data_IF_633261523012
#
_entry.id   IF_633261523012
#
_cell.length_a   1.000
_cell.length_b   1.000
_cell.length_c   1.000
_cell.angle_alpha   90.00
_cell.angle_beta   90.00
_cell.angle_gamma   90.00
#
_symmetry.space_group_name_H-M   'P 1'
#
loop_
_entity.id
_entity.type
_entity.pdbx_description
1 polymer ?
#
# COMPACT_ATOMS: atom_id res chain seq x y z
N UNK A 1 11.49 18.56 30.18
CA UNK A 1 9.86 19.14 29.21
C UNK A 1 10.61 19.32 28.29
N UNK A 2 10.28 18.87 26.97
CA UNK A 2 10.36 19.27 25.46
C UNK A 2 9.56 20.62 25.33
N UNK A 3 10.29 21.73 24.97
CA UNK A 3 9.44 23.53 24.59
C UNK A 3 8.92 23.48 23.53
N UNK A 4 7.73 23.86 22.91
CA UNK A 4 7.58 24.45 21.88
C UNK A 4 7.95 25.58 21.29
N UNK A 5 8.10 26.02 20.23
CA UNK A 5 9.42 26.79 19.41
C UNK A 5 8.01 27.52 18.27
N UNK A 6 8.09 28.51 17.98
CA UNK A 6 7.87 29.18 17.13
C UNK A 6 8.57 28.61 15.53
N UNK A 7 7.78 28.01 14.60
CA UNK A 7 8.79 28.05 13.58
C UNK A 7 9.20 28.47 12.65
N UNK A 8 9.62 29.86 12.92
CA UNK A 8 9.78 31.09 11.83
C UNK A 8 11.48 30.99 12.67
N UNK A 9 11.44 30.20 14.01
CA UNK A 9 13.28 30.14 14.20
C UNK A 9 13.67 28.85 13.72
N UNK A 10 13.16 27.85 13.44
CA UNK A 10 13.41 26.44 12.74
C UNK A 10 14.86 26.86 11.97
N UNK A 11 15.94 25.86 12.28
CA UNK A 11 16.64 26.06 11.33
C UNK A 11 16.72 25.69 10.07
N UNK A 12 16.81 26.50 8.92
CA UNK A 12 17.11 26.40 7.04
C UNK A 12 16.83 24.87 6.66
N UNK A 13 17.45 24.03 7.21
CA UNK A 13 17.64 22.65 6.59
C UNK A 13 16.32 21.99 7.13
N UNK A 14 15.69 22.44 8.07
CA UNK A 14 14.54 21.86 8.37
C UNK A 14 13.63 22.74 8.19
N UNK A 15 13.39 23.74 7.85
CA UNK A 15 12.36 24.08 6.87
C UNK A 15 12.61 24.34 5.49
N UNK A 16 13.27 24.01 4.64
CA UNK A 16 13.63 23.12 3.55
C UNK A 16 13.09 21.95 3.68
N UNK A 17 12.72 20.81 4.27
CA UNK A 17 12.22 19.57 4.30
C UNK A 17 11.21 19.95 4.67
N UNK A 18 10.53 20.93 5.36
CA UNK A 18 8.52 21.07 5.64
C UNK A 18 8.68 21.69 4.28
N UNK A 19 9.40 22.58 3.42
CA UNK A 19 8.40 23.12 2.60
C UNK A 19 8.84 22.15 1.57
N UNK A 20 9.41 20.94 1.54
CA UNK A 20 9.26 20.23 0.39
C UNK A 20 7.72 19.42 0.28
N UNK A 21 7.11 19.87 1.44
CA UNK A 21 5.31 18.88 1.51
C UNK A 21 4.76 20.43 2.21
N UNK A 22 4.89 21.25 2.51
CA UNK A 22 3.98 22.43 3.00
C UNK A 22 4.45 23.80 2.55
N UNK A 23 3.88 24.42 1.77
CA UNK A 23 4.27 25.88 1.52
C UNK A 23 4.07 27.00 2.52
N UNK A 24 3.57 26.96 4.00
CA UNK A 24 3.22 27.47 4.71
C UNK A 24 4.18 27.16 6.09
N UNK A 25 4.47 28.36 6.40
CA UNK A 25 5.77 27.40 7.49
C UNK A 25 4.94 28.41 8.89
N UNK A 26 3.87 28.71 9.59
CA UNK A 26 3.16 29.11 10.59
C UNK A 26 2.29 27.83 11.20
N UNK A 27 3.20 28.13 12.60
CA UNK A 27 3.01 27.13 13.50
C UNK A 27 4.11 27.02 14.68
N UNK A 28 3.90 25.81 15.53
CA UNK A 28 5.18 25.72 16.72
C UNK A 28 5.47 24.42 16.10
N UNK A 29 7.07 24.37 16.58
CA UNK A 29 7.68 23.00 16.58
C UNK A 29 8.59 22.35 18.01
N UNK A 30 8.58 21.22 18.15
CA UNK A 30 9.45 20.60 19.26
C UNK A 30 10.12 19.95 18.29
N UNK A 31 11.57 19.80 19.28
CA UNK A 31 12.35 18.59 18.73
C UNK A 31 12.74 17.56 20.05
N UNK A 32 12.15 16.09 19.73
CA UNK A 32 12.80 15.22 20.65
C UNK A 32 13.00 14.04 19.93
N UNK A 33 14.00 12.97 20.71
CA UNK A 33 14.74 11.77 20.39
C UNK A 33 14.49 12.25 18.46
N UNK A 34 15.09 13.29 18.54
CA UNK A 34 15.37 12.96 16.66
C UNK A 34 13.99 13.08 15.74
N UNK A 35 13.29 13.48 16.29
CA UNK A 35 12.10 13.69 15.97
C UNK A 35 11.32 15.07 16.09
N UNK A 36 11.60 15.38 14.90
CA UNK A 36 10.63 17.09 14.36
C UNK A 36 9.14 16.83 14.37
N UNK A 37 8.40 17.26 15.96
CA UNK A 37 7.27 17.28 15.38
C UNK A 37 6.81 18.75 15.17
N UNK A 38 6.10 19.06 14.21
CA UNK A 38 5.62 20.82 14.01
C UNK A 38 4.00 20.81 14.18
N UNK A 39 3.30 21.26 15.04
CA UNK A 39 1.76 21.65 15.05
C UNK A 39 1.49 23.03 14.13
N UNK A 40 1.22 22.58 13.20
CA UNK A 40 1.04 23.54 11.87
C UNK A 40 -0.34 24.67 12.35
N UNK A 41 -0.48 25.58 12.14
CA UNK A 41 -1.77 26.87 12.88
C UNK A 41 -3.05 25.82 12.21
N UNK A 42 -3.17 26.01 11.06
CA UNK A 42 -3.98 25.04 9.99
C UNK A 42 -4.10 23.61 9.86
N UNK A 43 -3.53 23.10 10.45
CA UNK A 43 -3.33 21.96 9.50
C UNK A 43 -2.64 20.68 10.80
N UNK A 44 -2.75 20.86 12.47
CA UNK A 44 -2.45 19.82 12.84
C UNK A 44 -1.36 19.79 13.11
N UNK A 45 -1.18 18.54 13.77
CA UNK A 45 0.44 17.72 14.05
C UNK A 45 1.11 16.70 13.41
N UNK A 46 2.40 17.31 12.84
CA UNK A 46 2.97 16.59 11.84
C UNK A 46 4.42 15.95 12.39
N UNK A 47 4.99 14.87 12.26
CA UNK A 47 5.89 14.62 12.74
C UNK A 47 7.06 14.39 11.80
N UNK A 48 8.40 14.74 11.65
CA UNK A 48 9.20 14.87 10.54
C UNK A 48 10.60 14.12 11.52
N UNK A 49 11.42 13.35 11.28
CA UNK A 49 12.55 12.32 11.80
C UNK A 49 13.59 13.66 11.07
N UNK A 50 14.63 14.24 11.82
CA UNK A 50 15.71 14.56 11.87
C UNK A 50 16.82 14.62 11.52
N UNK A 51 16.88 13.32 11.63
CA UNK A 51 18.18 12.78 11.37
C UNK A 51 18.52 12.55 9.48
N UNK A 52 19.22 13.41 8.53
CA UNK A 52 19.82 13.33 7.42
C UNK A 52 19.78 12.40 6.38
N UNK A 53 19.40 11.26 7.07
CA UNK A 53 18.88 9.89 6.00
C UNK A 53 17.29 10.43 5.99
N UNK A 54 17.15 10.42 5.29
CA UNK A 54 15.70 10.26 4.43
C UNK A 54 15.02 8.89 4.82
N UNK A 55 14.38 8.76 5.43
CA UNK A 55 13.25 7.96 5.34
C UNK A 55 14.40 6.65 6.03
N UNK A 56 14.35 6.27 7.37
CA UNK A 56 13.36 5.61 8.46
C UNK A 56 12.48 4.93 8.47
N UNK A 57 11.64 4.11 7.78
CA UNK A 57 10.56 3.87 7.66
C UNK A 57 9.90 3.82 8.93
N UNK A 58 8.37 4.04 8.64
CA UNK A 58 7.85 4.69 9.50
C UNK A 58 6.56 3.65 9.55
N UNK A 59 7.18 2.16 9.69
CA UNK A 59 6.49 0.76 10.07
C UNK A 59 7.15 0.38 11.65
N UNK A 60 6.19 0.32 12.46
CA UNK A 60 6.35 -0.14 14.09
C UNK A 60 5.96 -1.47 13.77
N UNK A 61 7.14 -2.43 14.01
CA UNK A 61 6.72 -3.98 14.28
C UNK A 61 6.51 -4.41 16.10
N UNK A 62 4.87 -3.78 16.20
CA UNK A 62 4.44 -4.06 17.19
C UNK A 62 5.01 -5.50 17.67
N UNK A 63 5.82 -5.52 18.36
CA UNK A 63 6.72 -6.71 18.76
C UNK A 63 5.46 -7.73 19.51
N UNK A 64 4.60 -8.30 18.93
CA UNK A 64 4.05 -9.28 18.97
C UNK A 64 4.36 -10.39 17.31
N UNK A 65 5.47 -11.24 17.75
CA UNK A 65 5.61 -12.27 17.31
C UNK A 65 5.25 -13.84 17.93
N UNK A 66 4.49 -14.54 17.34
CA UNK A 66 4.54 -15.62 17.75
C UNK A 66 4.43 -16.84 16.78
N UNK A 67 5.43 -16.95 16.01
CA UNK A 67 5.80 -17.90 14.94
C UNK A 67 7.06 -18.74 15.66
N UNK A 68 6.08 -19.70 16.49
CA UNK A 68 7.49 -21.01 16.71
C UNK A 68 7.18 -21.84 15.77
N UNK A 69 6.85 -22.13 14.39
CA UNK A 69 6.92 -23.02 13.39
C UNK A 69 6.94 -21.86 11.85
N UNK A 70 7.40 -22.41 11.30
CA UNK A 70 7.11 -21.85 9.46
C UNK A 70 6.80 -22.40 8.71
N UNK A 71 5.62 -22.18 8.39
CA UNK A 71 4.38 -23.28 7.34
C UNK A 71 4.59 -22.56 6.10
N UNK A 72 4.65 -23.48 5.17
CA UNK A 72 4.80 -22.86 3.19
C UNK A 72 3.68 -21.48 3.27
N UNK A 73 3.25 -21.73 4.19
CA UNK A 73 1.95 -20.25 3.40
C UNK A 73 2.03 -18.97 4.21
N UNK A 74 2.39 -18.41 3.92
CA UNK A 74 1.95 -16.80 4.24
C UNK A 74 0.44 -16.54 4.23
N UNK A 75 -0.54 -15.88 5.41
CA UNK A 75 -1.78 -15.32 4.77
C UNK A 75 -1.54 -13.21 4.85
N UNK A 76 -0.89 -12.69 4.36
CA UNK A 76 -0.87 -11.24 4.42
C UNK A 76 -1.87 -10.63 4.50
N UNK A 77 -2.62 -9.99 5.53
CA UNK A 77 -3.88 -9.25 5.74
C UNK A 77 -3.58 -7.54 6.31
N UNK A 78 -4.10 -7.04 4.93
CA UNK A 78 -4.03 -5.49 5.47
C UNK A 78 -4.87 -4.78 5.88
N UNK A 79 -5.13 -4.67 7.11
CA UNK A 79 -6.17 -4.11 7.93
C UNK A 79 -6.15 -2.50 7.87
N UNK A 80 -6.73 -1.82 6.88
CA UNK A 80 -7.15 -0.36 6.78
C UNK A 80 -8.15 -0.06 7.41
N UNK A 81 -9.45 -0.76 7.83
CA UNK A 81 -10.45 -0.87 8.18
C UNK A 81 -10.56 -2.11 9.40
N UNK A 82 -11.07 -1.59 10.78
CA UNK A 82 -11.07 -2.45 11.57
C UNK A 82 -12.85 -3.23 11.48
N UNK A 83 -13.40 -2.40 11.49
CA UNK A 83 -14.78 -3.37 11.19
C UNK A 83 -15.39 -3.78 9.66
N UNK A 84 -14.67 -3.30 8.46
CA UNK A 84 -14.04 -4.65 7.16
C UNK A 84 -13.77 -5.87 7.80
N UNK A 85 -12.47 -5.56 8.45
CA UNK A 85 -11.92 -6.73 8.90
C UNK A 85 -12.68 -8.08 9.76
N UNK A 86 -13.67 -7.42 10.85
CA UNK A 86 -14.53 -8.46 11.20
C UNK A 86 -15.74 -8.94 10.43
N UNK A 87 -15.53 -8.32 9.54
CA UNK A 87 -16.59 -8.74 8.45
C UNK A 87 -15.86 -9.77 7.97
N UNK A 88 -14.43 -10.16 7.41
CA UNK A 88 -13.97 -11.10 7.05
C UNK A 88 -13.04 -12.03 7.53
N UNK A 89 -13.43 -12.43 9.30
CA UNK A 89 -12.98 -12.98 9.76
C UNK A 89 -13.41 -14.77 9.62
N UNK A 90 -14.18 -14.45 8.85
CA UNK A 90 -15.54 -16.27 8.89
C UNK A 90 -14.60 -16.74 7.44
N UNK A 91 -13.82 -16.01 6.68
CA UNK A 91 -12.96 -17.13 5.53
C UNK A 91 -12.15 -17.27 6.32
N UNK A 92 -11.04 -15.97 7.47
CA UNK A 92 -10.08 -16.87 7.97
C UNK A 92 -10.37 -18.30 8.46
N UNK A 93 -11.11 -18.15 9.29
CA UNK A 93 -11.90 -19.76 9.79
C UNK A 93 -11.86 -20.82 8.88
N UNK A 94 -11.87 -20.30 7.73
CA UNK A 94 -11.44 -21.91 6.66
C UNK A 94 -9.94 -22.10 6.66
N UNK A 95 -9.02 -21.24 7.78
CA UNK A 95 -7.73 -21.90 7.49
C UNK A 95 -7.33 -23.14 9.00
N UNK A 96 -8.29 -23.26 9.61
CA UNK A 96 -8.65 -23.77 11.15
C UNK A 96 -7.80 -25.70 10.77
N UNK A 97 -8.05 -26.04 9.74
CA UNK A 97 -6.82 -27.14 9.60
C UNK A 97 -5.82 -27.23 8.66
N UNK A 98 -5.73 -26.02 7.71
CA UNK A 98 -4.48 -25.75 7.34
C UNK A 98 -3.64 -24.76 8.07
N UNK A 99 -2.00 -25.14 7.92
CA UNK A 99 -1.13 -24.67 8.94
C UNK A 99 -0.62 -23.71 7.90
N UNK A 100 -0.59 -22.32 8.49
CA UNK A 100 -0.29 -20.81 7.85
C UNK A 100 0.44 -20.20 8.73
N UNK A 101 0.95 -19.01 8.27
CA UNK A 101 1.53 -17.90 9.19
C UNK A 101 0.17 -16.79 8.84
N UNK A 102 -0.20 -16.32 9.55
CA UNK A 102 -1.10 -15.17 9.83
C UNK A 102 0.11 -13.75 10.04
N UNK A 103 0.10 -12.90 8.94
CA UNK A 103 0.77 -11.38 8.82
C UNK A 103 0.03 -10.47 8.78
N UNK A 104 -0.62 -10.06 10.03
CA UNK A 104 -1.64 -8.59 10.62
C UNK A 104 -1.00 -7.28 10.30
N UNK A 105 -1.18 -6.37 9.17
CA UNK A 105 -0.57 -5.30 8.79
C UNK A 105 -1.37 -4.55 9.39
N UNK A 106 -1.39 -3.35 10.34
CA UNK A 106 -2.25 -2.50 10.52
C UNK A 106 -2.10 -0.76 10.62
N UNK A 107 -2.71 -0.21 10.03
CA UNK A 107 -2.69 1.33 9.75
C UNK A 107 -2.74 1.83 11.50
N UNK A 108 -2.29 3.03 11.73
CA UNK A 108 -1.44 3.36 12.70
C UNK A 108 -2.78 3.47 13.56
N UNK A 109 -3.94 4.27 13.21
CA UNK A 109 -5.40 4.49 13.97
C UNK A 109 -5.77 2.57 14.53
N UNK A 110 -5.50 1.97 13.70
CA UNK A 110 -6.15 0.53 14.27
C UNK A 110 -5.47 -0.31 15.09
N UNK A 111 -4.34 0.16 15.17
CA UNK A 111 -3.41 -0.39 16.34
C UNK A 111 -3.43 0.21 17.65
N UNK A 112 -4.28 -0.23 18.49
CA UNK A 112 -4.76 -0.07 19.52
C UNK A 112 -4.44 -1.17 20.17
N UNK A 113 -4.42 -1.28 21.70
CA UNK A 113 -4.57 -2.35 22.61
C UNK A 113 -5.51 -3.49 22.30
N UNK A 114 -6.57 -3.00 22.73
CA UNK A 114 -7.54 -3.89 22.14
C UNK A 114 -7.50 -4.98 20.89
N UNK A 115 -7.21 -4.61 19.69
CA UNK A 115 -7.84 -5.00 18.68
C UNK A 115 -6.48 -5.71 18.32
N UNK A 116 -4.75 -5.34 19.10
CA UNK A 116 -3.89 -5.99 18.75
C UNK A 116 -4.05 -7.52 19.93
N UNK A 117 -4.47 -7.61 20.93
CA UNK A 117 -4.68 -8.26 21.83
C UNK A 117 -5.99 -9.46 21.73
N UNK A 118 -6.57 -9.13 20.75
CA UNK A 118 -7.64 -9.39 20.09
C UNK A 118 -6.89 -10.41 18.83
N UNK A 119 -6.44 -10.01 18.38
CA UNK A 119 -5.36 -10.80 17.24
C UNK A 119 -4.69 -12.37 18.00
N UNK A 120 -3.94 -11.37 19.05
CA UNK A 120 -2.98 -12.70 19.40
C UNK A 120 -3.47 -13.59 19.84
N UNK A 121 -5.07 -13.08 20.84
CA UNK A 121 -5.35 -14.37 21.25
C UNK A 121 -5.91 -15.33 20.33
N UNK A 122 -6.77 -15.21 18.86
CA UNK A 122 -7.71 -15.69 18.48
C UNK A 122 -6.37 -16.41 16.87
N UNK A 123 -5.64 -15.68 16.87
CA UNK A 123 -4.35 -16.17 15.79
C UNK A 123 -3.14 -16.39 16.20
N UNK A 124 -2.76 -17.56 17.03
CA UNK A 124 -2.06 -17.87 18.18
C UNK A 124 -0.44 -17.95 16.67
N UNK A 125 -0.63 -18.46 15.63
CA UNK A 125 0.64 -18.37 14.71
C UNK A 125 0.85 -16.84 13.81
N UNK A 126 1.08 -16.12 14.42
CA UNK A 126 0.54 -14.37 13.38
C UNK A 126 2.16 -13.79 14.28
N UNK A 127 2.00 -12.47 13.41
CA UNK A 127 2.95 -11.08 13.50
C UNK A 127 1.66 -10.16 13.44
N UNK A 128 1.83 -9.25 14.24
CA UNK A 128 0.93 -7.98 14.09
C UNK A 128 2.34 -6.85 13.99
N UNK A 129 1.77 -6.14 12.52
CA UNK A 129 2.35 -5.21 12.33
C UNK A 129 1.88 -3.97 12.22
N UNK A 130 2.47 -2.66 12.92
CA UNK A 130 1.68 -1.60 12.19
C UNK A 130 2.05 -0.56 11.70
N UNK A 131 1.49 0.56 10.76
CA UNK A 131 2.16 1.24 10.46
C UNK A 131 1.40 2.68 9.57
N UNK A 132 2.25 4.18 9.48
CA UNK A 132 1.14 4.74 8.62
C UNK A 132 0.43 4.28 7.24
N UNK A 133 -0.74 5.03 7.27
CA UNK A 133 -1.48 4.28 5.98
C UNK A 133 -0.48 5.39 4.82
N UNK A 134 0.48 4.68 4.17
CA UNK A 134 1.30 4.89 3.21
C UNK A 134 0.68 3.93 2.04
N UNK A 135 0.58 4.35 0.72
CA UNK A 135 0.20 3.12 -0.22
C UNK A 135 -0.94 2.31 -0.45
N UNK A 136 -1.66 2.76 0.60
CA UNK A 136 -2.96 1.55 0.92
C UNK A 136 -3.13 0.29 1.33
N UNK A 137 -3.48 -0.43 0.81
CA UNK A 137 -3.06 -2.29 0.58
C UNK A 137 -2.02 -2.68 0.41
N UNK A 138 -1.07 -1.70 -0.76
CA UNK A 138 0.16 -2.14 -1.59
C UNK A 138 1.19 -1.57 -0.42
N UNK A 139 1.13 -0.40 0.52
CA UNK A 139 2.08 -0.53 1.23
C UNK A 139 1.92 -1.20 2.36
N UNK A 140 1.01 -1.93 2.51
CA UNK A 140 0.93 -2.91 4.09
C UNK A 140 1.47 -4.03 3.48
N UNK A 141 0.83 -4.74 2.69
CA UNK A 141 1.55 -5.92 1.88
C UNK A 141 3.35 -5.56 1.51
N UNK A 142 4.14 -4.31 1.39
CA UNK A 142 5.26 -3.92 1.34
C UNK A 142 5.57 -4.73 2.78
N UNK A 143 5.32 -3.98 3.45
CA UNK A 143 5.67 -4.13 5.10
C UNK A 143 5.60 -5.89 5.21
N UNK A 144 4.45 -6.52 4.98
CA UNK A 144 4.74 -8.05 5.61
C UNK A 144 5.72 -8.97 4.39
N UNK A 145 6.10 -8.46 3.05
CA UNK A 145 7.14 -8.77 2.57
C UNK A 145 8.93 -8.75 3.12
N UNK A 146 8.37 -6.99 3.48
CA UNK A 146 9.90 -6.62 4.21
C UNK A 146 9.78 -7.78 5.37
N UNK A 147 9.18 -8.02 6.32
CA UNK A 147 8.93 -8.43 7.28
C UNK A 147 9.83 -9.74 7.11
N UNK A 148 9.11 -10.81 6.19
CA UNK A 148 9.38 -11.69 5.74
C UNK A 148 10.72 -12.29 5.42
N UNK A 149 11.24 -10.83 4.54
CA UNK A 149 12.66 -11.28 3.93
C UNK A 149 13.68 -10.67 5.45
N UNK A 150 13.44 -9.96 6.14
CA UNK A 150 14.44 -9.28 6.80
C UNK A 150 14.87 -10.47 7.85
N UNK A 151 13.58 -10.78 8.31
CA UNK A 151 13.77 -12.33 9.11
C UNK A 151 14.56 -13.62 8.42
N UNK A 152 13.95 -13.39 7.52
CA UNK A 152 14.52 -14.75 6.23
C UNK A 152 13.49 -16.20 6.34
N UNK A 153 12.31 -14.97 6.77
CA UNK A 153 11.21 -16.58 6.78
C UNK A 153 10.94 -17.52 5.29
N UNK A 154 11.02 -18.68 5.05
CA UNK A 154 10.93 -19.16 4.19
C UNK A 154 9.25 -19.54 4.13
N UNK A 155 8.57 -19.07 3.10
CA UNK A 155 7.10 -19.42 2.34
C UNK A 155 7.29 -19.75 1.18
N UNK A 156 6.75 -20.54 0.40
CA UNK A 156 6.47 -21.45 -0.84
C UNK A 156 5.09 -20.21 -1.28
N UNK A 157 4.46 -19.66 -0.58
CA UNK A 157 3.21 -19.45 -0.84
C UNK A 157 2.57 -18.19 -0.27
N UNK A 158 2.23 -17.16 -0.64
CA UNK A 158 1.87 -15.73 -0.19
C UNK A 158 0.06 -15.58 -0.40
N UNK A 159 -0.96 -15.31 0.49
CA UNK A 159 -2.50 -15.18 0.17
C UNK A 159 -2.17 -13.55 0.70
N UNK A 160 -2.83 -12.70 -0.33
CA UNK A 160 -2.78 -11.49 -0.18
C UNK A 160 -4.20 -11.31 -0.10
N UNK A 161 -4.73 -10.60 1.43
CA UNK A 161 -5.69 -9.84 1.20
C UNK A 161 -6.26 -8.46 1.71
N UNK A 162 -7.12 -7.55 1.63
CA UNK A 162 -7.33 -6.50 2.32
C UNK A 162 -8.46 -5.72 2.96
N UNK A 163 -8.39 -5.19 3.54
CA UNK A 163 -10.19 -4.33 4.17
C UNK A 163 -10.21 -3.63 2.82
N UNK A 164 -11.13 -3.73 2.32
CA UNK A 164 -11.92 -3.11 0.64
C UNK A 164 -13.05 -2.64 1.13
N UNK A 165 -14.08 -1.74 1.04
CA UNK A 165 -14.89 -0.82 1.43
C UNK A 165 -15.94 -1.28 0.18
N UNK A 166 -15.82 -1.87 -0.83
CA UNK A 166 -16.74 -2.44 -1.71
C UNK A 166 -16.95 -3.65 -1.44
N UNK A 167 -18.30 -3.84 -0.91
CA UNK A 167 -18.43 -5.15 -0.37
C UNK A 167 -18.74 -6.90 -1.52
N UNK A 168 -19.19 -6.20 -2.57
CA UNK A 168 -19.64 -7.31 -3.11
C UNK A 168 -18.32 -7.80 -4.24
N UNK A 169 -17.43 -6.67 -4.45
CA UNK A 169 -16.18 -7.07 -5.14
C UNK A 169 -15.22 -8.00 -4.00
N UNK A 170 -15.29 -7.51 -2.73
CA UNK A 170 -14.35 -7.68 -1.19
C UNK A 170 -15.02 -9.53 -1.19
N UNK A 171 -16.58 -9.74 -0.79
CA UNK A 171 -16.98 -10.91 -1.54
C UNK A 171 -16.88 -11.84 -1.70
N UNK A 172 -16.67 -11.43 -3.21
CA UNK A 172 -16.35 -12.27 -3.99
C UNK A 172 -14.99 -13.08 -4.08
N UNK A 173 -13.71 -11.73 -4.14
CA UNK A 173 -12.68 -12.20 -4.54
C UNK A 173 -12.35 -12.96 -2.87
N UNK A 174 -12.85 -12.51 -1.90
CA UNK A 174 -12.35 -13.61 -0.56
C UNK A 174 -13.11 -15.04 -1.22
N UNK A 175 -14.07 -15.39 -1.46
CA UNK A 175 -15.02 -16.23 -1.81
C UNK A 175 -14.11 -17.27 -2.85
N UNK A 176 -13.44 -17.01 -3.98
CA UNK A 176 -12.31 -17.20 -5.02
C UNK A 176 -11.28 -17.41 -4.41
N UNK A 177 -10.90 -17.01 -3.72
CA UNK A 177 -9.73 -17.47 -3.02
C UNK A 177 -9.46 -18.34 -1.93
N UNK A 178 -10.49 -18.39 -0.67
CA UNK A 178 -10.39 -18.82 0.40
C UNK A 178 -11.99 -19.22 1.00
N UNK A 179 -12.93 -18.91 0.11
CA UNK A 179 -14.38 -19.66 0.32
C UNK A 179 -14.52 -20.53 1.35
N UNK A 180 -14.23 -21.75 1.47
CA UNK A 180 -13.76 -22.94 2.33
C UNK A 180 -12.50 -23.37 1.98
N UNK A 181 -12.54 -24.42 3.32
CA UNK A 181 -11.35 -25.53 3.27
C UNK A 181 -10.81 -25.61 1.94
N UNK A 182 -12.09 -26.73 1.68
CA UNK A 182 -11.81 -27.18 0.00
C UNK A 182 -11.40 -26.22 -1.04
N UNK A 183 -11.81 -25.23 -0.91
CA UNK A 183 -11.56 -24.31 -1.94
C UNK A 183 -9.94 -23.67 -1.48
N UNK A 184 -9.35 -23.32 -0.87
CA UNK A 184 -7.85 -22.85 -0.25
C UNK A 184 -7.43 -24.39 -0.67
N UNK A 185 -7.30 -25.64 -0.37
CA UNK A 185 -6.52 -26.67 -1.12
C UNK A 185 -6.65 -26.98 -2.49
N UNK A 186 -7.98 -26.84 -2.83
CA UNK A 186 -7.83 -26.41 -4.68
C UNK A 186 -6.85 -25.47 -5.09
N UNK A 187 -6.97 -24.38 -4.72
CA UNK A 187 -6.39 -23.33 -4.99
C UNK A 187 -4.82 -23.55 -4.90
N UNK A 188 -4.23 -24.26 -3.95
CA UNK A 188 -3.00 -24.71 -3.32
C UNK A 188 -2.01 -25.80 -4.74
N UNK A 189 -3.27 -26.83 -4.83
CA UNK A 189 -3.18 -27.58 -5.86
C UNK A 189 -2.81 -27.10 -7.09
N UNK A 190 -3.68 -26.14 -7.88
CA UNK A 190 -3.57 -24.83 -8.71
C UNK A 190 -2.19 -24.81 -9.40
N UNK A 191 -1.88 -23.84 -7.80
CA UNK A 191 -0.62 -22.96 -7.87
C UNK A 191 0.70 -23.39 -7.90
N UNK A 192 0.87 -25.24 -7.50
CA UNK A 192 1.30 -25.99 -7.04
C UNK A 192 2.51 -26.54 -8.56
N UNK A 193 1.32 -26.16 -9.63
CA UNK A 193 1.86 -26.48 -10.71
C UNK A 193 2.95 -25.68 -11.39
N UNK A 194 3.81 -25.95 -12.02
CA UNK A 194 4.88 -25.42 -12.58
C UNK A 194 5.13 -23.98 -13.22
N UNK A 195 3.82 -23.64 -13.66
CA UNK A 195 3.78 -22.72 -15.08
C UNK A 195 3.03 -21.64 -14.17
N UNK A 196 1.99 -21.63 -13.25
CA UNK A 196 1.20 -21.08 -12.61
C UNK A 196 2.22 -20.28 -11.50
N UNK A 197 1.83 -18.81 -11.11
CA UNK A 197 2.84 -17.76 -10.78
C UNK A 197 1.33 -17.10 -9.54
N UNK A 198 0.69 -17.12 -10.18
CA UNK A 198 -0.53 -16.21 -9.12
C UNK A 198 -1.62 -16.95 -9.56
N UNK A 199 -2.59 -16.93 -8.35
CA UNK A 199 -4.29 -16.97 -8.86
C UNK A 199 -5.09 -15.79 -8.35
N UNK A 200 -5.79 -15.32 -8.76
CA UNK A 200 -6.36 -13.74 -8.76
C UNK A 200 -8.00 -14.34 -8.13
N UNK A 201 -8.26 -13.26 -6.93
CA UNK A 201 -9.38 -13.87 -6.58
C UNK A 201 -10.50 -13.26 -7.34
N UNK A 202 -10.18 -11.91 -7.68
CA UNK A 202 -11.34 -11.70 -8.63
C UNK A 202 -11.51 -11.68 -10.71
N UNK A 203 -11.31 -10.29 -10.82
CA UNK A 203 -10.91 -9.55 -12.57
C UNK A 203 -9.79 -9.82 -13.01
N UNK A 204 -8.68 -10.78 -13.66
CA UNK A 204 -7.70 -10.32 -14.19
C UNK A 204 -7.87 -9.56 -15.86
N UNK A 205 -7.40 -8.13 -15.65
CA UNK A 205 -7.37 -7.00 -17.06
C UNK A 205 -6.12 -7.35 -17.60
N UNK A 206 -6.49 -7.30 -18.74
CA UNK A 206 -5.68 -7.40 -20.24
C UNK A 206 -4.88 -5.54 -20.34
N UNK A 207 -3.50 -5.03 -19.97
CA UNK A 207 -3.65 -3.99 -20.42
C UNK A 207 -3.98 -3.06 -21.36
N UNK A 208 -4.08 -4.06 -22.75
CA UNK A 208 -4.66 -3.13 -23.93
C UNK A 208 -5.90 -3.19 -23.72
N UNK A 209 -6.61 -3.63 -23.15
CA UNK A 209 -8.41 -3.98 -22.79
C UNK A 209 -8.56 -2.23 -22.16
N UNK A 210 -7.80 -1.83 -21.70
CA UNK A 210 -7.97 -0.38 -21.34
C UNK A 210 -7.45 0.66 -22.20
N UNK A 211 -8.48 0.98 -22.72
CA UNK A 211 -8.40 1.53 -24.22
C UNK A 211 -7.77 3.20 -23.40
N UNK A 212 -7.06 3.67 -22.73
CA UNK A 212 -6.50 4.99 -22.23
C UNK A 212 -5.18 4.84 -22.08
N UNK A 213 -4.29 4.71 -23.05
CA UNK A 213 -2.52 4.68 -22.78
C UNK A 213 -2.00 5.73 -21.84
N UNK A 214 -2.90 6.98 -21.48
CA UNK A 214 -2.90 8.22 -20.92
C UNK A 214 -2.82 7.79 -18.92
N UNK A 215 -3.15 6.68 -18.62
CA UNK A 215 -3.17 6.42 -17.53
C UNK A 215 -1.69 6.49 -17.09
N UNK A 216 -1.20 7.30 -16.52
CA UNK A 216 -0.21 7.79 -15.80
C UNK A 216 0.09 6.58 -15.03
N UNK A 217 -0.30 5.06 -14.53
CA UNK A 217 0.03 4.59 -14.52
C UNK A 217 1.46 3.74 -14.91
N UNK A 218 1.45 3.58 -16.33
CA UNK A 218 2.64 3.76 -17.33
C UNK A 218 4.10 3.73 -16.86
N UNK A 219 3.75 5.37 -17.00
CA UNK A 219 4.99 6.27 -16.32
C UNK A 219 5.27 5.34 -14.95
N UNK A 220 5.11 5.24 -13.97
CA UNK A 220 5.40 4.93 -12.84
C UNK A 220 5.64 3.32 -12.69
N UNK A 221 4.79 2.32 -13.75
CA UNK A 221 5.09 1.30 -14.13
C UNK A 221 6.85 1.00 -14.55
N UNK A 222 6.75 1.83 -15.69
CA UNK A 222 8.30 2.04 -16.59
C UNK A 222 9.06 2.32 -15.52
N UNK A 223 8.99 3.14 -14.88
CA UNK A 223 10.17 3.19 -13.56
C UNK A 223 10.43 2.35 -12.68
N UNK A 224 9.38 1.70 -12.63
CA UNK A 224 9.77 0.73 -11.17
C UNK A 224 10.19 -0.81 -12.17
N UNK A 225 9.84 -0.79 -13.35
CA UNK A 225 10.73 -2.07 -14.04
C UNK A 225 11.57 -1.75 -14.30
N UNK A 226 12.42 -0.23 -14.72
CA UNK A 226 13.41 0.14 -14.79
C UNK A 226 14.17 0.20 -14.08
N UNK A 227 13.69 0.57 -13.23
CA UNK A 227 14.57 0.63 -11.66
C UNK A 227 14.90 -1.23 -10.73
N UNK A 228 14.09 -2.16 -11.34
CA UNK A 228 13.90 -3.32 -10.57
C UNK A 228 15.10 -4.13 -11.40
N UNK A 229 14.73 -4.20 -13.04
CA UNK A 229 15.09 -4.69 -14.10
C UNK A 229 16.55 -4.36 -14.83
N UNK A 230 16.33 -3.31 -14.84
CA UNK A 230 17.00 -2.25 -15.72
C UNK A 230 16.74 -2.25 -17.61
N UNK A 231 15.46 -2.69 -17.47
CA UNK A 231 14.71 -2.52 -18.96
C UNK A 231 13.75 -1.76 -18.76
N UNK A 232 12.99 -1.25 -20.39
CA UNK A 232 12.18 -0.90 -20.54
C UNK A 232 10.72 -1.80 -20.89
N UNK A 233 9.51 -1.64 -20.77
CA UNK A 233 8.39 -2.23 -20.27
C UNK A 233 7.99 -2.55 -22.19
N UNK A 234 7.98 -3.83 -22.36
CA UNK A 234 6.80 -4.22 -23.33
C UNK A 234 5.71 -4.44 -22.98
N UNK A 235 4.67 -3.33 -23.08
CA UNK A 235 3.43 -3.39 -22.91
C UNK A 235 2.46 -4.74 -23.47
N UNK A 236 3.09 -5.09 -24.63
CA UNK A 236 2.44 -6.06 -25.26
C UNK A 236 1.83 -7.69 -24.13
N UNK A 237 0.47 -7.93 -24.35
CA UNK A 237 0.20 -8.75 -22.87
C UNK A 237 0.29 -8.73 -21.86
N UNK A 238 0.76 -7.45 -20.91
CA UNK A 238 0.55 -7.44 -19.87
C UNK A 238 -0.89 -7.70 -18.84
N UNK A 239 -1.12 -8.66 -18.12
CA UNK A 239 -2.11 -9.16 -17.56
C UNK A 239 -1.54 -8.32 -15.86
N UNK A 240 -2.77 -8.53 -15.39
CA UNK A 240 -2.85 -8.22 -13.75
C UNK A 240 -3.99 -8.46 -12.97
N UNK A 241 -3.93 -8.34 -11.47
CA UNK A 241 -5.39 -8.53 -10.75
C UNK A 241 -5.54 -6.95 -10.28
N UNK A 242 -7.06 -7.07 -10.48
CA UNK A 242 -7.65 -6.04 -10.34
C UNK A 242 -7.74 -6.29 -8.98
N UNK A 243 -7.56 -4.98 -8.08
CA UNK A 243 -7.75 -5.03 -6.60
C UNK A 243 -6.62 -5.68 -5.46
N UNK A 244 -6.07 -6.63 -6.45
CA UNK A 244 -4.92 -7.09 -5.44
C UNK A 244 -5.00 -8.20 -4.68
N UNK A 245 -6.62 -9.24 -4.98
CA UNK A 245 -6.91 -10.21 -3.91
C UNK A 245 -6.12 -11.20 -4.45
N UNK A 246 -5.32 -11.97 -3.82
CA UNK A 246 -4.79 -13.50 -4.59
C UNK A 246 -3.71 -13.94 -4.04
N UNK A 247 -3.78 -15.59 -4.05
CA UNK A 247 -2.76 -16.45 -3.92
C UNK A 247 -1.41 -16.53 -5.13
N UNK A 248 -0.03 -16.23 -4.18
CA UNK A 248 0.56 -16.25 -5.04
C UNK A 248 1.90 -16.93 -4.76
N UNK A 249 2.86 -17.75 -5.83
CA UNK A 249 4.15 -18.20 -5.15
C UNK A 249 5.06 -17.06 -4.50
N UNK A 250 5.83 -17.39 -3.60
CA UNK A 250 6.77 -16.41 -3.06
C UNK A 250 7.65 -16.07 -3.89
N UNK A 251 8.24 -16.84 -5.01
CA UNK A 251 9.51 -16.59 -5.99
C UNK A 251 9.41 -15.60 -6.39
N UNK A 252 7.99 -15.22 -7.28
CA UNK A 252 7.79 -13.90 -8.02
C UNK A 252 8.48 -12.55 -7.45
N UNK A 253 8.33 -12.51 -5.88
CA UNK A 253 9.07 -11.41 -5.26
C UNK A 253 10.32 -11.32 -4.68
N UNK A 254 10.74 -12.44 -4.99
CA UNK A 254 12.14 -12.52 -5.31
C UNK A 254 13.33 -11.09 -5.35
N UNK A 255 12.48 -10.33 -6.26
CA UNK A 255 13.21 -9.36 -6.68
C UNK A 255 12.59 -7.88 -6.04
N UNK A 256 12.11 -7.71 -5.12
CA UNK A 256 11.71 -7.24 -4.35
C UNK A 256 12.41 -7.45 -2.93
N UNK A 257 13.75 -7.56 -3.10
CA UNK A 257 14.71 -7.44 -1.81
C UNK A 257 14.63 -6.40 -0.79
N UNK A 258 14.93 -5.91 0.50
CA UNK A 258 15.19 -5.16 1.44
C UNK A 258 15.20 -3.75 0.92
N UNK A 259 16.13 -3.55 0.14
CA UNK A 259 16.32 -2.39 -0.47
C UNK A 259 15.28 -1.72 -1.40
N UNK A 260 15.07 -2.62 -2.45
CA UNK A 260 13.74 -2.68 -3.38
C UNK A 260 12.28 -2.36 -2.82
N UNK A 261 12.27 -2.93 -1.56
CA UNK A 261 11.04 -2.87 -1.29
C UNK A 261 11.00 -1.22 -0.44
N UNK A 262 12.16 -1.19 0.68
CA UNK A 262 12.40 0.09 0.94
C UNK A 262 12.06 1.53 -0.46
N UNK A 263 12.93 1.13 -1.29
CA UNK A 263 13.00 2.63 -1.96
C UNK A 263 11.39 2.48 -2.63
N UNK A 264 10.56 1.07 -3.15
CA UNK A 264 9.19 1.12 -3.51
C UNK A 264 8.39 2.32 -1.85
N UNK A 265 8.62 1.41 -1.21
CA UNK A 265 7.86 2.30 -0.30
C UNK A 265 8.14 3.70 0.37
N UNK A 266 8.56 4.34 -0.03
CA UNK A 266 9.58 5.13 0.47
C UNK A 266 8.62 6.08 -0.72
N UNK A 267 8.46 5.85 -1.76
CA UNK A 267 8.04 6.89 -3.24
C UNK A 267 6.63 6.34 -2.92
N UNK A 268 5.69 6.05 -2.20
CA UNK A 268 4.41 5.39 -2.34
C UNK A 268 3.89 6.82 -1.37
N UNK A 269 2.53 7.13 -1.85
CA UNK A 269 1.81 8.11 -1.33
C UNK A 269 1.61 7.73 0.58
N UNK A 270 1.26 8.88 1.54
CA UNK A 270 1.21 8.56 2.36
C UNK A 270 -0.92 9.35 2.48
N UNK A 271 -1.54 8.43 2.63
CA UNK A 271 -2.58 8.52 2.41
C UNK A 271 -3.62 9.53 3.29
N UNK A 272 -2.93 9.49 4.48
CA UNK A 272 -3.82 10.52 5.35
C UNK A 272 -3.07 12.24 5.48
N UNK A 273 -2.01 12.14 4.52
CA UNK A 273 -1.25 13.97 4.31
C UNK A 273 -2.15 14.09 3.02
N UNK A 274 -2.47 13.11 2.41
CA UNK A 274 -2.69 13.58 0.81
C UNK A 274 -4.24 13.93 0.58
N UNK A 275 -5.29 13.17 1.60
CA UNK A 275 -6.58 13.68 1.65
C UNK A 275 -6.59 14.76 2.43
N UNK A 276 -5.55 14.94 3.50
CA UNK A 276 -6.21 16.51 3.77
C UNK A 276 -5.00 17.68 2.82
N UNK A 277 -4.30 17.67 2.17
CA UNK A 277 -3.45 18.17 1.36
C UNK A 277 -4.65 18.50 -0.15
N UNK A 278 -5.78 17.51 -0.60
CA UNK A 278 -6.58 17.53 -1.24
C UNK A 278 -7.35 18.87 -0.75
N UNK A 279 -7.78 18.00 0.37
CA UNK A 279 -9.65 19.12 0.52
C UNK A 279 -8.72 20.69 0.46
N UNK A 280 -7.77 21.30 1.36
CA UNK A 280 -7.47 21.97 1.75
C UNK A 280 -7.48 23.24 0.49
N UNK A 281 -6.28 22.00 -0.47
CA UNK A 281 -6.74 22.41 -2.30
C UNK A 281 -7.96 23.01 -2.48
N UNK A 282 -9.23 22.10 -2.41
CA UNK A 282 -10.39 22.14 -2.64
C UNK A 282 -11.28 22.97 -2.24
N UNK A 283 -10.78 23.74 -0.99
CA UNK A 283 -11.91 24.46 0.01
C UNK A 283 -11.17 25.94 -0.63
N UNK A 284 -9.81 25.98 -0.65
CA UNK A 284 -8.89 27.08 -1.05
C UNK A 284 -9.59 27.40 -2.51
N UNK A 285 -9.87 26.60 -3.56
CA UNK A 285 -10.12 26.95 -5.22
C UNK A 285 -11.75 27.37 -5.08
N UNK A 286 -11.56 28.93 -5.11
CA UNK A 286 -12.64 29.47 -5.42
C UNK A 286 -13.36 29.02 -6.59
N UNK A 287 -14.74 28.91 -6.13
CA UNK A 287 -15.63 27.62 -7.58
C UNK A 287 -15.49 28.72 -8.82
N UNK A 288 -14.72 29.51 -9.22
CA UNK A 288 -14.74 30.09 -10.52
C UNK A 288 -13.70 29.66 -10.91
N UNK A 289 -12.79 29.37 -10.17
CA UNK A 289 -11.42 29.11 -11.36
C UNK A 289 -11.26 27.17 -11.82
N UNK A 290 -12.40 26.42 -11.35
CA UNK A 290 -12.61 25.30 -11.19
C UNK A 290 -12.32 24.82 -12.55
N UNK A 291 -12.72 25.64 -13.58
CA UNK A 291 -12.57 25.32 -14.92
C UNK A 291 -11.17 25.94 -15.72
N UNK A 292 -10.60 26.52 -14.87
CA UNK A 292 -9.34 26.97 -15.28
C UNK A 292 -8.16 25.88 -15.00
N UNK A 293 -8.59 25.78 -13.50
CA UNK A 293 -7.46 24.60 -13.75
C UNK A 293 -7.99 23.06 -14.04
N UNK A 294 -8.66 23.06 -14.31
CA UNK A 294 -9.46 21.78 -15.32
C UNK A 294 -8.75 22.13 -16.56
N UNK A 295 -8.19 22.70 -17.18
CA UNK A 295 -8.37 23.40 -18.79
C UNK A 295 -6.68 23.46 -18.58
N UNK A 296 -6.06 24.12 -17.66
CA UNK A 296 -4.27 23.94 -17.45
C UNK A 296 -4.06 22.66 -17.19
N UNK A 297 -4.43 21.92 -16.28
CA UNK A 297 -4.49 20.34 -16.57
C UNK A 297 -3.93 19.67 -17.75
N UNK A 298 -5.68 19.26 -18.50
CA UNK A 298 -5.44 19.27 -19.87
C UNK A 298 -4.70 20.00 -20.82
N UNK A 299 -4.54 20.78 -20.98
CA UNK A 299 -3.38 21.44 -21.74
C UNK A 299 -2.11 21.25 -21.24
N UNK A 300 -1.53 21.12 -20.13
CA UNK A 300 -0.37 21.23 -19.31
C UNK A 300 0.58 19.72 -19.46
N UNK A 301 0.50 18.89 -20.34
CA UNK A 301 0.54 17.15 -20.13
C UNK A 301 2.25 17.27 -19.37
N UNK A 302 2.70 18.27 -19.29
CA UNK A 302 3.91 18.43 -18.51
C UNK A 302 4.11 18.45 -16.99
N UNK A 303 3.24 19.31 -16.65
CA UNK A 303 2.79 19.91 -15.17
C UNK A 303 2.31 18.97 -14.32
N UNK A 304 3.03 18.72 -13.32
CA UNK A 304 3.18 18.04 -12.20
C UNK A 304 1.83 17.94 -11.18
N UNK A 305 0.96 18.17 -11.62
CA UNK A 305 -0.12 17.98 -10.68
C UNK A 305 -1.52 16.62 -10.51
N UNK A 306 -1.06 15.87 -9.46
CA UNK A 306 -1.81 14.69 -9.67
C UNK A 306 -2.84 14.54 -9.99
N UNK A 307 -3.33 14.21 -10.85
CA UNK A 307 -4.82 13.42 -11.46
C UNK A 307 -5.90 13.30 -10.80
N UNK A 308 -5.65 13.59 -9.43
CA UNK A 308 -7.16 12.89 -8.11
C UNK A 308 -7.65 15.19 -7.87
N UNK A 309 -6.91 15.41 -8.48
CA UNK A 309 -7.33 17.11 -8.62
C UNK A 309 -8.11 17.16 -9.38
N UNK A 310 -8.18 16.76 -10.69
CA UNK A 310 -9.16 16.80 -12.04
C UNK A 310 -10.64 15.59 -11.68
N UNK A 311 -10.13 15.05 -11.15
CA UNK A 311 -11.05 13.81 -10.97
C UNK A 311 -12.42 14.43 -9.39
N UNK A 312 -11.12 14.99 -8.36
CA UNK A 312 -12.18 15.66 -7.41
C UNK A 312 -12.43 17.32 -7.90
N UNK A 313 -12.52 17.48 -8.96
CA UNK A 313 -13.01 18.51 -9.34
C UNK A 313 -14.16 18.82 -10.23
N UNK A 314 -13.91 17.26 -10.78
CA UNK A 314 -15.50 17.16 -11.72
C UNK A 314 -16.03 16.18 -11.19
N UNK A 315 -16.09 15.46 -9.79
CA UNK A 315 -17.41 14.66 -8.86
C UNK A 315 -17.48 15.62 -8.15
N UNK A 316 -16.77 16.35 -7.39
CA UNK A 316 -16.68 16.72 -6.11
C UNK A 316 -16.90 15.67 -4.79
N UNK A 317 -15.81 14.82 -5.41
CA UNK A 317 -15.63 13.36 -4.00
C UNK A 317 -14.36 13.44 -4.30
N UNK A 318 -13.61 13.39 -3.23
CA UNK A 318 -12.16 13.51 -3.30
C UNK A 318 -11.63 11.47 -3.60
N UNK A 319 -11.41 11.60 -5.03
CA UNK A 319 -10.73 10.22 -5.52
C UNK A 319 -9.54 9.94 -5.55
N UNK A 320 -9.20 8.48 -4.65
CA UNK A 320 -7.71 7.43 -5.10
C UNK A 320 -8.59 6.77 -6.66
N UNK A 321 -7.84 7.99 -7.88
CA UNK A 321 -8.04 7.01 -8.93
C UNK A 321 -6.66 6.86 -9.54
N UNK A 322 -6.46 6.51 -11.17
CA UNK A 322 -5.23 5.92 -11.52
C UNK A 322 -4.70 7.08 -11.68
N UNK A 323 -3.15 6.93 -11.40
CA UNK A 323 -2.17 7.92 -11.52
C UNK A 323 -1.50 7.70 -10.59
N UNK A 324 -1.41 6.90 -9.70
CA UNK A 324 -1.06 6.48 -7.94
C UNK A 324 -0.21 5.94 -8.41
N UNK A 325 1.62 5.99 -7.99
CA UNK A 325 2.81 4.82 -7.79
C UNK A 325 1.81 3.29 -7.34
N UNK A 326 0.90 3.28 -6.29
CA UNK A 326 -0.04 2.22 -6.10
C UNK A 326 -0.32 1.23 -6.96
N UNK A 327 -1.21 1.91 -7.98
CA UNK A 327 -1.54 0.93 -8.79
C UNK A 327 -1.02 0.53 -9.92
N UNK A 328 0.19 1.40 -9.78
CA UNK A 328 1.46 0.75 -11.02
C UNK A 328 1.90 -0.15 -10.01
N UNK A 329 1.55 -0.57 -8.85
CA UNK A 329 2.63 -1.50 -8.41
C UNK A 329 1.74 -3.13 -8.67
N UNK A 330 -0.05 -2.42 -8.39
CA UNK A 330 -0.64 -3.36 -8.40
C UNK A 330 -0.87 -4.30 -10.40
N UNK A 331 -0.33 -3.32 -11.32
CA UNK A 331 0.36 -3.95 -12.65
C UNK A 331 1.58 -4.43 -12.51
N UNK A 332 2.33 -4.12 -11.48
CA UNK A 332 3.83 -4.67 -11.31
C UNK A 332 3.97 -6.14 -10.81
N UNK A 333 2.67 -6.16 -10.15
CA UNK A 333 2.70 -7.76 -9.63
C UNK A 333 2.17 -8.95 -10.58
N UNK A 334 1.42 -8.51 -11.71
CA UNK A 334 1.16 -9.38 -12.96
C UNK A 334 2.71 -8.98 -13.89
N UNK A 335 3.25 -8.33 -13.95
CA UNK A 335 4.56 -8.30 -14.76
C UNK A 335 5.17 -9.19 -13.77
N UNK A 336 5.61 -8.97 -12.94
CA UNK A 336 6.40 -10.41 -12.15
C UNK A 336 6.37 -11.26 -12.76
N UNK A 337 5.25 -11.83 -12.54
CA UNK A 337 4.44 -13.19 -13.23
C UNK A 337 5.66 -13.52 -14.35
N UNK A 338 4.86 -12.47 -15.51
CA UNK A 338 5.33 -12.66 -16.71
C UNK A 338 6.95 -12.99 -17.07
N UNK A 339 7.60 -12.12 -15.91
CA UNK A 339 8.98 -12.32 -15.95
C UNK A 339 9.44 -13.65 -15.28
N UNK A 340 8.91 -14.25 -14.52
CA UNK A 340 9.68 -14.86 -14.13
C UNK A 340 8.85 -16.72 -15.17
N UNK A 341 8.18 -16.19 -16.19
CA UNK A 341 7.41 -17.27 -17.04
C UNK A 341 6.35 -17.71 -16.14
N UNK A 342 5.97 -17.40 -15.83
CA UNK A 342 4.56 -18.07 -15.02
C UNK A 342 2.84 -17.13 -15.44
N UNK A 343 2.04 -18.22 -15.32
CA UNK A 343 0.76 -17.22 -15.59
C UNK A 343 0.26 -16.84 -14.42
N UNK A 344 -0.71 -16.21 -14.74
CA UNK A 344 -1.78 -15.48 -14.26
C UNK A 344 -3.38 -15.99 -14.46
N UNK A 345 -3.67 -16.59 -13.01
CA UNK A 345 -5.07 -17.57 -13.91
C UNK A 345 -6.16 -17.02 -12.56
N UNK A 346 -7.49 -17.52 -12.69
CA UNK A 346 -8.50 -17.71 -12.11
C UNK A 346 -8.94 -18.21 -11.29
#
# INVERSE_FOLDING_TARGET
MSEWNDLKNLSNEYKTLINKYFNHLNGKYMIENNILTVDFDNWGLEKFYINGIVTKKKFYIINYENISKIYDIAVSIQIGNWNIFKQMEPYLDNFKNINVNFYFVLINIHSVPENIEYLKNKYTTSVILSSENRGMDIGLFLISLYYIKINKLNHDYIIKIHTKTNNNFRNESLHNIMGSENKIINNLKKISKENIGMISGNVIYKYNEYKDPFTNNYYHLEKLIKYLYNESINNENLEFVAGTFFMAKMKIFNVLNIQNIDYIYNNLNNIDTLDYYWYSIYYNININNKNKIYNDYYNNKNNRYPNNIAYTIKTGKPGLRDYMIEHAIERLFGYLCKKNNLLLIK
#
